data_IF_125802825915
#
_entry.id   IF_125802825915
#
_cell.length_a   1.000
_cell.length_b   1.000
_cell.length_c   1.000
_cell.angle_alpha   90.00
_cell.angle_beta   90.00
_cell.angle_gamma   90.00
#
_symmetry.space_group_name_H-M   'P 1'
#
loop_
_entity.id
_entity.type
_entity.pdbx_description
1 polymer ?
#
# COMPACT_ATOMS: atom_id res chain seq x y z
N UNK A 1 6.79 -44.90 61.20
CA UNK A 1 5.83 -44.56 61.39
C UNK A 1 5.38 -43.96 59.69
N UNK A 2 4.05 -44.85 59.62
CA UNK A 2 3.43 -43.82 58.35
C UNK A 2 3.85 -42.53 57.33
N UNK A 3 3.95 -42.48 56.52
CA UNK A 3 3.21 -42.06 55.06
C UNK A 3 3.19 -40.57 54.68
N UNK A 4 3.47 -40.48 53.46
CA UNK A 4 3.61 -39.78 51.95
C UNK A 4 2.30 -38.71 51.96
N UNK A 5 2.50 -37.86 51.27
CA UNK A 5 1.60 -37.28 50.33
C UNK A 5 1.85 -35.54 50.51
N UNK A 6 0.92 -34.83 49.44
CA UNK A 6 0.95 -34.88 47.66
C UNK A 6 1.05 -33.64 47.22
N UNK A 7 1.47 -33.45 46.26
CA UNK A 7 1.36 -32.15 45.50
C UNK A 7 0.30 -31.60 45.25
N UNK A 8 0.28 -30.49 44.91
CA UNK A 8 -1.51 -29.61 44.81
C UNK A 8 -1.14 -27.95 43.55
N UNK A 9 -0.72 -28.03 42.70
CA UNK A 9 -1.34 -27.70 41.26
C UNK A 9 -2.34 -25.79 41.59
N UNK A 10 -1.96 -25.27 40.78
CA UNK A 10 -2.26 -23.77 40.70
C UNK A 10 -3.70 -23.69 40.35
N UNK A 11 -4.37 -22.55 40.73
CA UNK A 11 -5.00 -21.94 39.39
C UNK A 11 -4.69 -20.44 39.21
N UNK A 12 -4.60 -20.00 37.97
CA UNK A 12 -5.13 -18.76 36.79
C UNK A 12 -5.60 -17.61 37.36
N UNK A 13 -4.82 -16.31 37.22
CA UNK A 13 -4.93 -14.90 36.79
C UNK A 13 -6.62 -14.49 37.37
N UNK A 14 -5.57 -12.97 37.88
CA UNK A 14 -6.76 -11.43 37.76
C UNK A 14 -5.34 -10.64 38.40
N UNK A 15 -5.03 -9.84 37.91
CA UNK A 15 -5.31 -8.29 37.47
C UNK A 15 -4.43 -7.35 37.56
N UNK A 16 -4.17 -6.84 36.93
CA UNK A 16 -3.58 -4.93 36.81
C UNK A 16 -3.27 -4.61 38.21
N UNK A 17 -2.47 -3.95 38.10
CA UNK A 17 -1.83 -2.39 38.42
C UNK A 17 -0.98 -2.69 39.18
N UNK A 18 0.05 -0.98 39.19
CA UNK A 18 1.57 -0.82 39.66
C UNK A 18 2.54 -0.74 38.90
N UNK A 19 2.89 -0.71 38.52
CA UNK A 19 4.25 0.39 38.06
C UNK A 19 4.26 1.79 37.06
N UNK A 20 4.22 3.09 37.98
CA UNK A 20 4.07 4.23 37.17
C UNK A 20 5.33 4.66 38.47
N UNK A 21 6.07 5.59 37.82
CA UNK A 21 6.96 6.38 38.63
C UNK A 21 8.35 6.24 38.06
N UNK A 22 9.18 6.53 37.58
CA UNK A 22 9.86 8.11 37.12
C UNK A 22 10.50 8.58 35.65
N UNK A 23 9.50 10.06 35.40
CA UNK A 23 10.78 10.70 34.27
C UNK A 23 11.81 11.62 34.98
N UNK A 24 12.84 11.23 34.63
CA UNK A 24 13.75 13.08 34.64
C UNK A 24 15.72 12.06 34.41
N UNK A 25 16.10 12.30 33.77
CA UNK A 25 16.62 13.64 32.78
C UNK A 25 17.82 13.58 31.83
N UNK A 26 17.97 14.50 30.79
CA UNK A 26 18.66 14.28 30.08
C UNK A 26 19.30 12.84 28.87
N UNK A 27 19.10 13.71 27.71
CA UNK A 27 20.08 13.18 26.79
C UNK A 27 20.11 11.47 26.10
N UNK A 28 19.17 11.37 25.99
CA UNK A 28 19.31 9.84 25.24
C UNK A 28 18.67 9.95 23.89
N UNK A 29 19.07 9.98 22.80
CA UNK A 29 18.52 10.16 20.98
C UNK A 29 17.17 8.93 21.12
N UNK A 30 16.15 9.69 21.14
CA UNK A 30 14.88 8.27 20.90
C UNK A 30 15.17 7.81 19.63
N UNK A 31 16.00 6.48 20.01
CA UNK A 31 15.70 5.47 18.81
C UNK A 31 14.33 5.77 18.02
N UNK A 32 14.11 6.72 16.87
CA UNK A 32 12.58 6.62 16.82
C UNK A 32 12.44 5.29 16.03
N UNK A 33 11.80 4.71 16.22
CA UNK A 33 11.31 2.86 15.44
C UNK A 33 11.44 2.71 14.62
N UNK A 34 13.26 2.16 14.20
CA UNK A 34 13.17 1.01 13.13
C UNK A 34 12.29 0.09 13.06
N UNK A 35 10.62 0.06 13.18
CA UNK A 35 9.98 -0.69 12.17
C UNK A 35 8.60 0.28 11.62
N UNK A 36 9.14 0.92 10.81
CA UNK A 36 7.73 0.90 9.78
C UNK A 36 7.98 0.00 8.75
N UNK A 37 7.72 -1.15 9.13
CA UNK A 37 6.73 -2.34 8.46
C UNK A 37 6.22 -1.42 7.77
N UNK A 38 6.66 -1.25 6.56
CA UNK A 38 5.66 -1.09 5.75
C UNK A 38 5.34 -2.51 5.20
N UNK A 39 3.71 -2.74 5.76
CA UNK A 39 3.08 -4.10 5.99
C UNK A 39 2.14 -3.97 6.80
N UNK A 40 1.13 -3.51 6.38
CA UNK A 40 -0.69 -3.69 6.53
C UNK A 40 -1.58 -3.44 5.25
N UNK A 41 -1.81 -4.23 4.07
CA UNK A 41 -3.12 -5.49 4.75
C UNK A 41 -3.02 -6.10 3.10
N UNK A 42 -2.90 -7.01 2.95
CA UNK A 42 -3.37 -8.17 2.39
C UNK A 42 -4.41 -8.58 2.90
N UNK A 43 -5.76 -8.05 2.70
CA UNK A 43 -7.01 -8.96 3.12
C UNK A 43 -6.96 -9.79 2.56
N UNK A 44 -6.94 -10.99 3.12
CA UNK A 44 -7.34 -12.25 2.83
C UNK A 44 -8.45 -13.03 2.47
N UNK A 45 -9.31 -13.04 0.91
CA UNK A 45 -10.23 -13.32 0.82
C UNK A 45 -10.54 -14.95 -0.40
N UNK A 46 -10.44 -15.93 0.35
CA UNK A 46 -10.34 -17.11 -0.04
C UNK A 46 -8.57 -17.47 -0.63
N UNK A 47 -8.22 -18.51 -1.26
CA UNK A 47 -6.54 -18.70 -1.48
C UNK A 47 -6.05 -18.27 -2.81
N UNK A 48 -6.36 -17.14 -2.01
CA UNK A 48 -5.81 -15.82 -3.29
C UNK A 48 -4.90 -14.99 -2.34
N UNK A 49 -3.71 -14.82 -2.80
CA UNK A 49 -2.08 -14.03 -2.33
C UNK A 49 -2.27 -13.56 -3.20
N UNK A 50 -1.68 -12.12 -2.94
CA UNK A 50 -0.95 -11.16 -3.55
C UNK A 50 -0.10 -9.80 -2.84
N UNK A 51 0.84 -9.83 -3.31
CA UNK A 51 2.18 -9.17 -2.68
C UNK A 51 2.26 -7.59 -3.26
N UNK A 52 2.09 -7.12 -2.76
CA UNK A 52 2.16 -5.79 -2.84
C UNK A 52 4.04 -5.45 -3.44
N UNK A 53 4.55 -4.99 -4.03
CA UNK A 53 5.99 -4.67 -4.28
C UNK A 53 6.02 -3.11 -4.07
N UNK A 54 6.92 -3.06 -2.80
CA UNK A 54 7.42 -1.39 -2.54
C UNK A 54 8.26 -1.18 -2.50
N UNK A 55 9.35 -0.07 -2.94
CA UNK A 55 10.57 0.35 -2.02
C UNK A 55 10.37 1.87 -1.66
N UNK A 56 10.87 1.84 -0.40
CA UNK A 56 10.65 3.17 0.09
C UNK A 56 12.38 3.46 0.59
N UNK A 57 12.49 4.90 -0.26
CA UNK A 57 13.57 5.07 0.05
C UNK A 57 13.53 6.97 0.43
N UNK A 58 13.41 6.95 1.66
CA UNK A 58 12.89 8.40 2.70
C UNK A 58 11.58 8.41 2.45
N UNK A 59 11.51 9.55 1.53
CA UNK A 59 10.11 10.14 1.48
C UNK A 59 9.72 9.26 0.04
N UNK A 60 10.55 8.95 -0.89
CA UNK A 60 10.27 8.06 -2.47
C UNK A 60 9.76 6.17 -1.82
N UNK A 61 8.43 6.39 -2.78
CA UNK A 61 8.15 4.93 -2.70
C UNK A 61 8.21 4.75 -4.22
N UNK A 62 8.86 3.49 -4.57
CA UNK A 62 9.24 3.43 -5.78
C UNK A 62 8.47 1.66 -6.21
N UNK A 63 8.18 1.29 -7.42
CA UNK A 63 7.91 0.12 -7.92
C UNK A 63 6.49 -0.44 -7.32
N UNK A 64 5.54 0.17 -7.29
CA UNK A 64 4.22 0.01 -6.42
C UNK A 64 3.37 -0.70 -7.60
N UNK A 65 3.35 -2.22 -7.44
CA UNK A 65 2.15 -2.73 -8.17
C UNK A 65 1.62 -3.87 -7.13
N UNK A 66 1.15 -4.89 -7.98
CA UNK A 66 0.18 -6.31 -7.72
C UNK A 66 1.32 -7.69 -8.33
N UNK A 67 1.59 -8.29 -7.80
CA UNK A 67 1.95 -9.72 -7.76
C UNK A 67 0.61 -10.78 -7.34
N UNK A 68 0.69 -11.44 -8.33
CA UNK A 68 -0.37 -12.66 -7.87
C UNK A 68 0.06 -13.82 -7.42
N UNK A 69 -0.11 -14.21 -6.49
CA UNK A 69 0.56 -15.19 -5.46
C UNK A 69 0.18 -16.35 -5.53
N UNK A 70 -1.53 -16.17 -5.24
CA UNK A 70 -2.16 -17.35 -5.61
C UNK A 70 -2.03 -18.39 -6.78
N UNK A 71 -2.67 -19.50 -6.61
CA UNK A 71 -2.94 -20.37 -7.66
C UNK A 71 -4.00 -20.55 -8.55
N UNK A 72 -4.72 -19.78 -8.27
CA UNK A 72 -5.99 -19.48 -8.70
C UNK A 72 -6.05 -18.11 -9.69
N UNK A 73 -6.14 -18.25 -10.59
CA UNK A 73 -6.74 -16.98 -11.45
C UNK A 73 -7.84 -15.80 -10.68
N UNK A 74 -7.55 -14.50 -10.64
CA UNK A 74 -8.13 -13.71 -9.88
C UNK A 74 -8.40 -12.43 -10.79
N UNK A 75 -9.29 -11.04 -10.17
CA UNK A 75 -9.82 -10.52 -10.37
C UNK A 75 -8.41 -9.35 -9.63
N UNK A 76 -8.31 -8.06 -9.65
CA UNK A 76 -7.38 -7.61 -8.94
C UNK A 76 -8.13 -5.98 -8.74
N UNK A 77 -7.76 -5.45 -7.32
CA UNK A 77 -8.15 -3.65 -7.16
C UNK A 77 -6.78 -3.50 -6.28
N UNK A 78 -6.57 -2.07 -6.51
CA UNK A 78 -5.83 -1.50 -5.64
C UNK A 78 -6.03 0.10 -5.41
N UNK A 79 -5.80 0.68 -4.14
CA UNK A 79 -6.03 1.74 -3.79
C UNK A 79 -4.65 2.19 -3.20
N UNK A 80 -4.33 3.64 -4.18
CA UNK A 80 -3.33 4.51 -3.18
C UNK A 80 -3.70 5.64 -2.47
N UNK A 81 -3.91 6.08 -0.99
CA UNK A 81 -4.25 7.27 -0.55
C UNK A 81 -3.15 8.32 -0.58
N UNK A 82 -2.89 8.71 -1.43
CA UNK A 82 -1.97 9.62 -1.82
C UNK A 82 -2.14 11.04 -1.34
N UNK A 83 -1.57 11.51 0.25
CA UNK A 83 -2.24 12.91 0.70
C UNK A 83 -2.00 14.17 -0.47
N UNK A 84 -2.80 15.09 -0.21
CA UNK A 84 -3.02 16.24 -0.83
C UNK A 84 -2.25 17.29 -0.43
N UNK A 85 -1.73 17.23 0.68
CA UNK A 85 -0.92 18.31 1.59
C UNK A 85 0.04 18.86 0.29
N UNK A 86 0.10 20.15 0.67
CA UNK A 86 0.80 21.19 0.26
C UNK A 86 1.76 21.41 1.29
N UNK A 87 3.11 21.72 0.62
CA UNK A 87 4.20 22.94 1.42
C UNK A 87 4.72 23.70 0.87
N UNK A 88 6.00 24.55 1.57
CA UNK A 88 7.00 25.28 0.42
C UNK A 88 8.27 24.25 0.74
N UNK A 89 9.20 24.92 0.07
CA UNK A 89 10.23 24.30 -0.27
C UNK A 89 11.50 24.70 -0.85
N UNK A 90 12.70 25.34 -1.13
CA UNK A 90 13.67 25.93 -1.45
C UNK A 90 14.65 24.86 -2.36
N UNK A 91 14.03 25.01 -3.66
CA UNK A 91 14.76 24.27 -4.83
C UNK A 91 16.86 24.22 -4.70
N UNK A 92 16.99 23.68 -6.12
CA UNK A 92 18.33 23.87 -5.98
C UNK A 92 19.16 25.36 -6.14
N UNK A 93 18.21 26.10 -6.90
CA UNK A 93 19.10 27.42 -7.44
C UNK A 93 18.50 28.09 -6.04
N UNK A 94 18.08 28.12 -4.81
CA UNK A 94 17.54 28.85 -4.01
C UNK A 94 16.20 29.62 -3.58
N UNK A 95 15.72 29.00 -4.79
CA UNK A 95 14.19 29.59 -4.99
C UNK A 95 13.26 29.06 -4.05
N UNK A 96 11.90 29.81 -3.78
CA UNK A 96 11.07 29.14 -2.98
C UNK A 96 10.13 28.27 -4.34
N UNK A 97 9.47 27.58 -3.46
CA UNK A 97 8.33 26.70 -4.55
C UNK A 97 7.62 25.78 -3.79
N UNK A 98 6.38 26.17 -4.62
CA UNK A 98 4.68 24.78 -4.09
C UNK A 98 5.46 23.54 -4.06
N UNK A 99 5.66 22.72 -3.19
CA UNK A 99 5.71 21.03 -3.40
C UNK A 99 4.30 20.21 -2.95
N UNK A 100 3.84 19.24 -3.44
CA UNK A 100 2.95 18.39 -3.28
C UNK A 100 3.79 17.11 -3.76
N UNK A 101 2.93 15.70 -3.90
CA UNK A 101 3.19 14.61 -3.86
C UNK A 101 3.39 14.44 -5.41
N UNK A 102 4.46 13.95 -5.96
CA UNK A 102 4.54 13.79 -7.66
C UNK A 102 4.86 12.14 -8.23
N UNK A 103 3.93 11.89 -9.09
CA UNK A 103 3.48 11.10 -9.27
C UNK A 103 3.97 10.23 -10.18
N UNK A 104 5.04 9.62 -10.90
CA UNK A 104 5.20 8.77 -11.88
C UNK A 104 4.22 7.10 -11.83
N UNK A 105 4.07 7.34 -13.42
CA UNK A 105 3.06 5.83 -13.37
C UNK A 105 2.82 5.42 -14.94
N UNK A 106 3.11 3.99 -14.94
CA UNK A 106 2.95 3.54 -16.30
C UNK A 106 2.15 4.57 -17.47
N UNK A 107 3.02 5.17 -18.81
CA UNK A 107 2.79 5.60 -19.53
C UNK A 107 2.69 7.17 -19.75
N UNK A 108 3.43 7.48 -18.06
CA UNK A 108 3.47 9.16 -18.22
C UNK A 108 4.81 9.00 -17.62
N UNK A 109 6.31 8.96 -17.80
CA UNK A 109 7.20 9.28 -17.32
C UNK A 109 7.95 10.30 -16.45
N UNK A 110 6.86 11.38 -17.33
CA UNK A 110 7.27 12.83 -16.54
C UNK A 110 6.68 13.02 -15.36
N UNK A 111 5.31 12.09 -15.17
CA UNK A 111 4.80 12.80 -14.11
C UNK A 111 3.86 13.62 -13.69
N UNK A 112 3.19 13.86 -12.76
CA UNK A 112 2.44 14.40 -12.61
C UNK A 112 2.05 15.20 -10.76
N UNK A 113 1.59 16.25 -11.03
CA UNK A 113 1.14 16.28 -8.88
C UNK A 113 -0.21 16.26 -8.81
N UNK A 114 -0.31 15.88 -7.25
CA UNK A 114 -1.46 15.52 -7.06
C UNK A 114 -2.67 15.76 -7.55
N UNK A 115 -2.94 17.32 -7.64
CA UNK A 115 -4.14 17.76 -8.33
C UNK A 115 -4.45 17.29 -9.61
N UNK A 116 -3.10 17.10 -10.67
CA UNK A 116 -3.62 16.24 -11.28
C UNK A 116 -3.89 14.54 -11.69
N UNK A 117 -3.57 13.65 -10.95
CA UNK A 117 -3.78 12.71 -10.72
C UNK A 117 -5.37 12.04 -9.53
N UNK A 118 -5.44 13.43 -9.60
CA UNK A 118 -7.19 12.94 -8.76
C UNK A 118 -8.12 13.06 -9.73
N UNK A 119 -7.93 13.65 -11.18
CA UNK A 119 -8.59 13.98 -12.32
C UNK A 119 -8.21 12.52 -13.27
N UNK A 120 -7.08 11.37 -13.01
CA UNK A 120 -7.32 10.68 -14.02
C UNK A 120 -7.85 9.25 -13.68
N UNK A 121 -8.53 8.45 -14.58
CA UNK A 121 -9.55 7.80 -14.04
C UNK A 121 -9.36 6.49 -15.36
N UNK A 122 -8.20 6.80 -16.36
CA UNK A 122 -7.67 5.39 -16.59
C UNK A 122 -6.34 5.23 -16.97
N UNK A 123 -5.64 4.23 -16.73
CA UNK A 123 -4.22 4.12 -17.10
C UNK A 123 -3.76 2.51 -17.75
N UNK A 124 -3.19 2.71 -19.42
CA UNK A 124 -2.91 1.78 -19.60
C UNK A 124 -1.34 1.01 -19.10
N UNK A 125 -1.52 -0.06 -18.92
CA UNK A 125 -0.36 -1.23 -18.28
C UNK A 125 0.00 -2.21 -19.13
N UNK A 126 1.00 -2.65 -18.76
CA UNK A 126 1.61 -4.49 -19.55
C UNK A 126 1.33 -4.91 -17.55
N UNK A 127 0.91 -6.46 -17.92
CA UNK A 127 1.11 -7.35 -17.26
C UNK A 127 2.48 -8.15 -17.62
N UNK A 128 3.36 -8.06 -16.98
CA UNK A 128 4.33 -9.15 -17.06
C UNK A 128 3.56 -10.55 -16.52
N UNK A 129 3.70 -11.13 -17.57
CA UNK A 129 3.33 -12.69 -17.26
C UNK A 129 4.56 -14.08 -16.73
N UNK A 130 3.77 -14.10 -16.16
CA UNK A 130 4.93 -15.57 -14.88
C UNK A 130 5.77 -16.46 -15.81
N UNK A 131 5.19 -16.83 -16.86
CA UNK A 131 5.08 -17.74 -18.21
C UNK A 131 6.06 -17.25 -19.05
N UNK A 132 6.73 -17.69 -20.24
CA UNK A 132 7.19 -16.93 -21.30
C UNK A 132 6.31 -16.70 -22.33
N UNK A 133 5.11 -16.26 -21.89
CA UNK A 133 4.25 -15.50 -22.85
C UNK A 133 4.20 -14.18 -22.74
N UNK A 134 3.97 -13.45 -23.82
CA UNK A 134 4.12 -12.07 -24.03
C UNK A 134 3.44 -11.81 -23.27
N UNK A 135 4.08 -10.33 -23.03
CA UNK A 135 3.55 -9.14 -21.82
C UNK A 135 1.69 -9.10 -22.62
N UNK A 136 0.94 -8.95 -21.41
CA UNK A 136 -0.33 -8.40 -21.93
C UNK A 136 -0.87 -6.98 -21.63
N UNK A 137 -1.09 -6.25 -22.92
CA UNK A 137 -2.27 -4.65 -22.90
C UNK A 137 -3.53 -4.94 -21.66
N UNK A 138 -3.16 -3.88 -20.58
CA UNK A 138 -4.34 -4.35 -19.78
C UNK A 138 -4.59 -2.30 -19.39
N UNK A 139 -5.85 -2.70 -18.87
CA UNK A 139 -6.11 -0.99 -18.25
C UNK A 139 -6.42 -1.18 -16.77
N UNK A 140 -5.68 -0.30 -15.97
CA UNK A 140 -6.24 0.69 -14.57
C UNK A 140 -7.29 1.09 -14.51
N UNK A 141 -8.65 1.16 -14.12
CA UNK A 141 -10.08 2.04 -14.50
C UNK A 141 -10.54 2.42 -12.60
N UNK A 142 -10.43 3.61 -12.63
CA UNK A 142 -10.70 3.99 -11.44
C UNK A 142 -12.31 4.15 -11.46
N UNK A 143 -12.69 3.90 -10.16
CA UNK A 143 -14.36 3.83 -10.00
C UNK A 143 -14.91 4.73 -8.56
N UNK A 144 -15.67 5.04 -8.37
CA UNK A 144 -16.56 5.94 -7.58
C UNK A 144 -15.74 5.46 -6.02
N UNK A 145 -15.43 4.15 -5.54
CA UNK A 145 -15.09 3.91 -3.97
C UNK A 145 -14.16 4.18 -3.70
N UNK A 146 -13.00 4.95 -4.95
CA UNK A 146 -11.85 5.29 -4.64
C UNK A 146 -11.03 4.43 -5.27
N UNK A 147 -10.68 2.53 -5.52
CA UNK A 147 -10.23 1.61 -6.07
C UNK A 147 -9.96 1.92 -7.54
N UNK A 148 -8.76 1.15 -7.64
CA UNK A 148 -8.54 0.85 -9.26
C UNK A 148 -8.86 -0.32 -9.59
N UNK A 149 -9.38 -0.56 -10.59
CA UNK A 149 -9.33 -1.98 -11.09
C UNK A 149 -8.85 -2.52 -12.27
N UNK A 150 -8.09 -3.65 -12.35
CA UNK A 150 -7.71 -4.35 -13.49
C UNK A 150 -8.26 -4.63 -14.74
N UNK A 151 -8.32 -4.18 -15.91
CA UNK A 151 -8.92 -4.65 -16.70
C UNK A 151 -8.97 -5.99 -17.30
N UNK A 152 -8.13 -6.67 -16.92
CA UNK A 152 -7.28 -8.31 -17.02
C UNK A 152 -7.31 -8.99 -15.92
N UNK A 153 -7.31 -10.44 -15.85
CA UNK A 153 -7.49 -11.16 -14.79
C UNK A 153 -5.57 -11.40 -14.68
N UNK A 154 -5.33 -11.75 -13.22
CA UNK A 154 -3.83 -12.11 -12.80
C UNK A 154 -3.84 -13.77 -13.02
N UNK A 155 -3.27 -14.18 -13.38
CA UNK A 155 -2.69 -15.77 -12.73
C UNK A 155 -1.42 -15.81 -11.90
N UNK A 156 -1.06 -17.20 -11.40
CA UNK A 156 0.19 -17.39 -10.58
C UNK A 156 1.81 -16.81 -11.19
N UNK A 157 2.08 -15.87 -10.23
CA UNK A 157 3.63 -14.92 -10.63
C UNK A 157 3.41 -13.86 -11.00
N UNK A 158 2.22 -13.51 -12.06
CA UNK A 158 1.65 -12.21 -12.73
C UNK A 158 2.21 -11.18 -12.01
N UNK A 159 2.78 -10.01 -12.89
CA UNK A 159 2.66 -8.60 -11.79
C UNK A 159 2.58 -7.89 -13.18
N UNK A 160 1.56 -6.50 -12.33
CA UNK A 160 0.86 -5.51 -13.31
C UNK A 160 1.77 -4.16 -12.12
N UNK A 161 2.56 -3.28 -12.91
CA UNK A 161 2.79 -2.05 -12.03
C UNK A 161 1.56 -0.89 -12.17
N UNK A 162 1.50 -0.50 -10.84
CA UNK A 162 0.77 0.40 -10.74
C UNK A 162 1.13 1.81 -10.84
N UNK A 163 2.25 2.11 -9.74
CA UNK A 163 2.40 3.32 -9.78
C UNK A 163 4.47 3.43 -9.72
N UNK A 164 4.82 3.79 -10.62
CA UNK A 164 6.38 3.92 -11.00
C UNK A 164 7.02 4.58 -9.23
N UNK A 165 6.64 5.65 -9.42
CA UNK A 165 6.97 6.40 -8.30
C UNK A 165 6.17 7.12 -7.52
N UNK A 166 6.35 7.80 -6.08
CA UNK A 166 5.45 8.59 -5.56
C UNK A 166 6.60 9.24 -5.04
N UNK A 167 6.75 10.56 -5.06
CA UNK A 167 8.04 11.45 -4.32
C UNK A 167 7.36 12.79 -3.97
N UNK A 168 8.05 13.46 -3.06
CA UNK A 168 7.70 14.78 -2.35
C UNK A 168 8.86 15.27 -2.83
N UNK A 169 9.11 16.56 -3.56
CA UNK A 169 9.97 17.38 -4.28
C UNK A 169 10.46 17.82 -2.89
N UNK A 170 12.39 18.54 -2.95
CA UNK A 170 12.47 19.15 -1.84
C UNK A 170 12.41 18.70 -0.37
N UNK A 171 12.14 17.87 -0.39
CA UNK A 171 12.05 17.08 1.56
C UNK A 171 13.18 16.25 1.56
N UNK A 172 13.74 15.72 0.87
CA UNK A 172 15.20 15.10 0.44
C UNK A 172 16.44 16.26 0.09
N UNK A 173 17.50 16.62 1.83
CA UNK A 173 18.53 17.37 1.28
C UNK A 173 19.93 16.39 1.85
N UNK A 174 20.75 16.32 0.86
CA UNK A 174 21.84 15.21 1.49
C UNK A 174 21.62 13.64 1.98
N UNK A 175 20.81 13.06 2.07
CA UNK A 175 20.46 12.05 2.24
C UNK A 175 19.09 12.00 3.41
N UNK A 176 19.08 13.21 3.55
CA UNK A 176 18.51 13.12 4.82
C UNK A 176 16.28 14.05 4.72
N UNK A 177 15.61 13.26 5.28
CA UNK A 177 14.45 14.16 5.33
C UNK A 177 14.75 15.67 5.95
N UNK A 178 14.12 16.64 5.09
CA UNK A 178 13.97 17.94 5.72
C UNK A 178 12.57 18.07 5.87
N UNK A 179 11.65 18.10 6.93
CA UNK A 179 10.63 18.90 6.52
C UNK A 179 9.84 20.05 6.91
N UNK A 180 9.11 20.93 6.52
CA UNK A 180 8.90 22.02 6.63
C UNK A 180 8.23 22.38 7.97
N UNK A 181 8.09 23.63 8.23
CA UNK A 181 7.01 23.81 9.53
C UNK A 181 5.70 23.30 9.19
N UNK A 182 5.18 22.53 10.02
CA UNK A 182 3.91 21.94 10.69
C UNK A 182 3.48 20.83 9.19
N UNK A 183 4.88 20.26 8.87
CA UNK A 183 4.49 19.09 8.27
C UNK A 183 5.03 17.74 8.80
N UNK A 184 4.16 16.78 8.78
CA UNK A 184 5.16 15.60 9.73
C UNK A 184 5.11 14.66 9.02
N UNK A 185 5.83 13.47 8.69
CA UNK A 185 6.18 12.57 8.43
C UNK A 185 4.63 11.52 7.93
N UNK A 186 3.89 11.91 9.42
CA UNK A 186 2.77 10.71 9.16
C UNK A 186 1.79 11.51 7.87
N UNK A 187 1.63 13.00 7.72
CA UNK A 187 0.80 13.35 6.75
C UNK A 187 1.90 13.40 5.31
N UNK A 188 2.76 12.57 5.37
CA UNK A 188 2.97 12.37 3.73
C UNK A 188 3.34 10.92 3.54
N UNK A 189 2.51 9.68 4.48
CA UNK A 189 2.79 8.11 4.43
C UNK A 189 1.10 8.76 3.14
N UNK A 190 1.18 7.06 2.62
CA UNK A 190 0.91 6.72 1.03
C UNK A 190 0.14 5.54 1.57
N UNK A 191 -0.93 5.31 2.14
CA UNK A 191 -1.20 3.52 2.69
C UNK A 191 -1.79 3.66 1.32
N UNK A 192 -1.16 2.01 0.93
CA UNK A 192 -1.97 1.35 -0.11
C UNK A 192 -2.28 -0.18 0.22
N UNK A 193 -3.60 -0.14 -0.71
CA UNK A 193 -4.80 -1.77 -0.36
C UNK A 193 -4.23 -2.00 -1.29
N UNK A 194 -4.46 -3.65 -1.88
CA UNK A 194 -4.96 -3.90 -2.47
C UNK A 194 -5.43 -5.25 -2.15
N UNK A 195 -6.11 -6.24 -3.11
CA UNK A 195 -7.51 -6.66 -3.09
C UNK A 195 -7.74 -7.62 -4.28
N UNK A 196 -7.85 -9.03 -3.88
CA UNK A 196 -7.88 -9.70 -4.98
C UNK A 196 -9.37 -10.61 -4.86
N UNK A 197 -9.92 -11.34 -5.82
CA UNK A 197 -10.66 -12.01 -6.22
C UNK A 197 -10.69 -13.01 -6.79
N UNK A 198 -11.39 -14.21 -6.47
CA UNK A 198 -10.80 -15.61 -7.94
C UNK A 198 -12.14 -15.58 -8.87
N UNK A 199 -11.65 -15.80 -9.79
CA UNK A 199 -12.78 -15.87 -11.30
C UNK A 199 -13.53 -16.81 -11.14
N UNK A 200 -13.13 -18.17 -10.49
CA UNK A 200 -13.96 -19.31 -10.26
C UNK A 200 -14.89 -19.56 -9.30
N UNK A 201 -16.19 -19.41 -9.98
CA UNK A 201 -17.72 -19.53 -9.46
C UNK A 201 -18.10 -18.24 -8.83
N UNK A 202 -18.00 -16.85 -9.76
CA UNK A 202 -18.17 -15.80 -9.71
C UNK A 202 -18.75 -15.63 -10.97
N UNK A 203 -20.23 -15.19 -11.06
CA UNK A 203 -20.77 -14.75 -12.39
C UNK A 203 -21.24 -12.98 -12.37
N UNK A 204 -20.61 -13.01 -13.13
CA UNK A 204 -20.23 -11.31 -13.08
C UNK A 204 -21.13 -10.74 -14.30
N UNK A 205 -22.15 -11.13 -14.96
CA UNK A 205 -23.26 -11.33 -15.38
C UNK A 205 -22.98 -10.49 -17.23
N UNK A 206 -21.86 -11.32 -17.46
CA UNK A 206 -21.09 -10.80 -18.97
C UNK A 206 -20.59 -9.77 -18.83
N UNK A 207 -20.06 -8.83 -17.85
CA UNK A 207 -19.50 -7.65 -17.54
C UNK A 207 -18.16 -8.01 -17.90
N UNK A 208 -17.18 -6.97 -18.43
CA UNK A 208 -16.20 -7.55 -19.16
C UNK A 208 -15.10 -6.00 -18.96
N UNK A 209 -13.78 -6.45 -18.69
CA UNK A 209 -12.69 -5.20 -18.45
C UNK A 209 -12.72 -5.34 -17.06
N UNK A 210 -12.40 -3.82 -16.69
CA UNK A 210 -12.57 -3.34 -15.88
C UNK A 210 -14.02 -3.60 -14.73
N UNK A 211 -14.94 -3.07 -15.18
CA UNK A 211 -16.29 -3.56 -14.90
C UNK A 211 -16.77 -5.12 -14.53
N UNK A 212 -15.91 -6.10 -14.95
CA UNK A 212 -15.75 -7.53 -14.50
C UNK A 212 -15.25 -7.52 -13.46
N UNK A 213 -13.92 -7.25 -12.91
CA UNK A 213 -13.62 -6.39 -11.69
C UNK A 213 -14.39 -6.40 -10.80
N UNK A 214 -15.05 -5.05 -10.97
CA UNK A 214 -15.79 -4.20 -10.07
C UNK A 214 -17.02 -5.09 -9.73
N UNK A 215 -17.45 -5.96 -10.62
CA UNK A 215 -18.88 -6.37 -10.18
C UNK A 215 -18.47 -7.57 -9.55
N UNK A 216 -17.12 -8.22 -9.75
CA UNK A 216 -17.14 -9.75 -8.60
C UNK A 216 -16.47 -9.32 -7.23
N UNK A 217 -15.99 -7.77 -7.31
CA UNK A 217 -16.08 -7.11 -5.35
C UNK A 217 -17.16 -6.84 -5.39
N UNK A 218 -18.46 -6.16 -5.72
CA UNK A 218 -19.59 -6.06 -5.62
C UNK A 218 -20.12 -7.31 -4.86
N UNK A 219 -20.29 -8.22 -5.64
CA UNK A 219 -20.70 -9.67 -5.23
C UNK A 219 -19.89 -10.12 -4.28
N UNK A 220 -18.96 -10.16 -3.83
CA UNK A 220 -18.03 -11.05 -2.76
C UNK A 220 -18.36 -9.63 -1.39
N UNK A 221 -18.64 -8.42 -1.34
CA UNK A 221 -19.05 -7.88 -0.52
C UNK A 221 -20.26 -7.50 -0.13
N UNK A 222 -21.08 -8.61 -0.81
CA UNK A 222 -22.60 -8.56 -0.67
C UNK A 222 -23.31 -7.28 -0.94
N UNK A 223 -22.50 -6.21 -2.29
CA UNK A 223 -23.70 -5.25 -2.44
C UNK A 223 -23.93 -5.52 -3.92
#
# INVERSE_FOLDING_TARGET
>A
MKNKVKWLKRPMHFGLALLLIAILTIGTTIAFFTDIEAAVNSITTGKIQIDINEKVDGLTKNDIGVRAAGKSECYVRIRADIPTVTYKYTDSEGQEQDGSAWIIYPGNESGVNIAAWNTINEMSVLITRASDTEDTSAVWTRKDDGYWYLSETLNQGDYVEFLTSVTYPGLMRDGKVELPDGITFDMLTIPIVSEAVQVEGIDVDGAAGADAAYQAFQIVNGL
#
